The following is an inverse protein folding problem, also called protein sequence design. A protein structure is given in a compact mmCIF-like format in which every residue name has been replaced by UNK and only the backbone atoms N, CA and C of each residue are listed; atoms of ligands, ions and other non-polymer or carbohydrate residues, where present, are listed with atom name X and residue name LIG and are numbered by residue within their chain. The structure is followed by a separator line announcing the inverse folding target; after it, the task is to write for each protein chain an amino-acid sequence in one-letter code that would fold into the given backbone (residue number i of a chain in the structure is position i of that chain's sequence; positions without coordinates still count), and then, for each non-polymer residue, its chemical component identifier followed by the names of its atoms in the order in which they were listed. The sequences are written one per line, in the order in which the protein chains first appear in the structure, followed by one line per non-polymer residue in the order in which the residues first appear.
data_IF_144652835940
#
_entry.id   IF_144652835940
#
_cell.length_a   1.000
_cell.length_b   1.000
_cell.length_c   1.000
_cell.angle_alpha   90.00
_cell.angle_beta   90.00
_cell.angle_gamma   90.00
#
_symmetry.space_group_name_H-M   'P 1'
#
loop_
_entity.id
_entity.type
_entity.pdbx_description
1 polymer ?
#
# COMPACT_ATOMS: atom_id res chain seq x y z
N UNK A 1 5.25 16.32 -19.77
CA UNK A 1 5.79 16.56 -18.33
C UNK A 1 5.38 16.99 -17.42
N UNK A 2 5.12 18.47 -17.58
CA UNK A 2 4.28 19.44 -16.84
C UNK A 2 3.41 18.95 -15.63
N UNK A 3 2.22 17.77 -16.26
CA UNK A 3 1.10 17.76 -15.32
C UNK A 3 1.78 16.73 -14.01
N UNK A 4 2.87 16.21 -14.43
CA UNK A 4 3.42 15.04 -13.10
C UNK A 4 3.90 15.90 -12.30
N UNK A 5 4.87 16.77 -12.44
CA UNK A 5 5.39 18.17 -11.62
C UNK A 5 4.42 18.52 -10.99
N UNK A 6 2.91 19.13 -11.42
CA UNK A 6 1.84 19.71 -10.36
C UNK A 6 1.33 19.15 -10.08
N UNK A 7 0.99 17.46 -10.60
CA UNK A 7 0.74 16.59 -9.32
C UNK A 7 1.27 15.82 -7.83
N UNK A 8 2.80 15.92 -8.19
CA UNK A 8 3.64 15.74 -7.00
C UNK A 8 3.55 16.98 -6.39
N UNK A 9 3.99 18.58 -6.68
CA UNK A 9 3.90 19.26 -6.02
C UNK A 9 2.52 19.57 -5.09
N UNK A 10 1.49 18.77 -5.67
CA UNK A 10 0.40 18.73 -4.73
C UNK A 10 0.25 18.24 -3.63
N UNK A 11 1.15 17.30 -3.89
CA UNK A 11 1.36 16.38 -2.21
C UNK A 11 0.97 16.52 -0.86
N UNK A 12 0.26 16.56 -0.19
CA UNK A 12 0.40 17.10 0.84
C UNK A 12 0.00 15.40 1.87
N UNK A 13 1.44 15.55 3.42
CA UNK A 13 2.13 16.61 3.31
C UNK A 13 3.22 16.57 1.89
N UNK A 14 3.63 17.76 1.39
CA UNK A 14 5.00 17.37 0.43
C UNK A 14 6.07 15.94 0.76
N UNK A 15 6.65 15.33 -0.30
CA UNK A 15 7.50 14.18 0.02
C UNK A 15 8.51 14.42 0.45
N UNK A 16 9.32 14.15 1.19
CA UNK A 16 10.22 13.78 2.00
C UNK A 16 11.73 13.14 1.24
N UNK A 17 11.33 11.69 0.39
CA UNK A 17 11.91 11.14 -0.63
C UNK A 17 10.66 10.22 -0.95
N UNK A 18 11.40 9.30 -1.90
CA UNK A 18 11.17 8.78 -3.02
C UNK A 18 11.45 7.33 -3.03
N UNK A 19 10.71 6.29 -3.11
CA UNK A 19 8.89 5.94 -3.31
C UNK A 19 8.06 6.87 -2.21
N UNK A 20 7.31 8.34 -2.60
CA UNK A 20 6.12 8.22 -2.05
C UNK A 20 4.77 7.74 -1.96
N UNK A 21 4.54 6.68 -1.26
CA UNK A 21 3.31 5.82 -1.66
C UNK A 21 2.05 6.80 -0.79
N UNK A 22 1.01 7.17 -0.74
CA UNK A 22 -0.48 7.60 -0.54
C UNK A 22 -1.62 6.55 -0.82
N UNK A 23 -2.35 5.89 0.41
CA UNK A 23 -3.19 5.29 0.44
C UNK A 23 -4.76 6.13 0.50
N UNK A 24 -5.35 5.66 0.13
CA UNK A 24 -6.60 6.67 0.05
C UNK A 24 -6.73 8.05 0.59
N UNK A 25 -5.45 9.07 -0.29
CA UNK A 25 -5.43 9.97 -0.24
C UNK A 25 -4.15 10.68 0.94
N UNK A 26 -3.93 9.56 1.85
CA UNK A 26 -3.04 10.02 2.93
C UNK A 26 -2.02 9.22 2.72
N UNK A 27 -0.79 9.73 3.74
CA UNK A 27 0.61 9.25 3.93
C UNK A 27 0.89 9.57 5.25
N UNK A 28 1.17 8.34 5.74
CA UNK A 28 1.89 8.21 6.71
C UNK A 28 3.49 7.25 6.87
N UNK A 29 4.39 7.53 8.04
CA UNK A 29 5.37 6.15 7.51
C UNK A 29 4.95 4.87 7.86
N UNK A 30 4.25 4.43 8.86
CA UNK A 30 3.53 3.23 9.15
C UNK A 30 3.20 2.94 7.66
N UNK A 31 2.13 3.55 6.83
CA UNK A 31 1.66 2.97 5.45
C UNK A 31 2.41 2.90 4.83
N UNK A 32 3.54 3.55 4.64
CA UNK A 32 4.32 3.27 3.61
C UNK A 32 5.38 2.33 3.86
N UNK A 33 5.94 2.15 4.98
CA UNK A 33 6.49 0.54 5.84
C UNK A 33 5.68 -0.62 5.18
N UNK A 34 4.50 -0.26 5.61
CA UNK A 34 3.54 -1.59 5.08
C UNK A 34 3.60 -2.11 3.67
N UNK A 35 3.60 -0.85 3.37
CA UNK A 35 2.89 -0.65 1.74
C UNK A 35 4.03 -0.83 1.33
N UNK A 36 5.64 -0.86 1.59
CA UNK A 36 6.61 -1.22 0.54
C UNK A 36 7.08 -2.53 0.99
N UNK A 37 6.69 -3.38 2.37
CA UNK A 37 6.82 -4.28 2.50
C UNK A 37 5.85 -5.10 2.07
N UNK A 38 4.11 -4.74 1.97
CA UNK A 38 3.30 -5.49 0.92
C UNK A 38 2.38 -5.01 0.41
N UNK A 39 2.20 -4.07 -0.50
CA UNK A 39 1.22 -3.57 -1.07
C UNK A 39 0.03 -3.91 -1.15
N UNK A 40 -0.27 -5.36 -1.36
CA UNK A 40 -1.06 -6.32 -1.40
C UNK A 40 -1.63 -6.47 -0.01
N UNK A 41 -1.22 -7.38 0.46
CA UNK A 41 -1.80 -7.30 1.88
C UNK A 41 -2.27 -6.25 2.90
N UNK A 42 -1.93 -5.14 2.37
CA UNK A 42 -1.51 -3.49 3.17
C UNK A 42 -3.47 -3.51 2.50
N UNK A 43 -3.66 -3.43 0.96
CA UNK A 43 -4.97 -2.89 0.20
C UNK A 43 -5.77 -3.87 0.60
N UNK A 44 -5.92 -5.33 0.52
CA UNK A 44 -6.46 -6.30 1.42
C UNK A 44 -6.84 -6.08 3.02
N UNK A 45 -6.32 -5.49 3.77
CA UNK A 45 -6.68 -5.47 5.28
C UNK A 45 -7.65 -4.44 4.75
N UNK A 46 -7.42 -3.31 4.14
CA UNK A 46 -8.13 -1.81 3.74
C UNK A 46 -9.70 -1.89 3.45
N UNK A 47 -9.30 -2.90 2.45
CA UNK A 47 -10.72 -2.99 2.04
C UNK A 47 -11.91 -3.44 2.76
N UNK A 48 -13.26 -2.27 2.32
CA UNK A 48 -14.39 -2.78 3.14
C UNK A 48 -14.95 -3.14 2.58
N UNK A 49 -15.17 -3.65 1.20
CA UNK A 49 -15.91 -4.68 0.45
C UNK A 49 -15.65 -5.49 0.39
N UNK A 50 -16.75 -6.61 -0.02
CA UNK A 50 -16.30 -8.47 -0.16
C UNK A 50 -15.25 -8.31 -0.73
N UNK A 51 -14.16 -8.49 -0.07
CA UNK A 51 -12.54 -8.95 -0.31
C UNK A 51 -12.47 -9.56 -1.41
N UNK A 52 -11.94 -10.01 -2.74
CA UNK A 52 -11.44 -10.38 -3.90
C UNK A 52 -10.81 -11.92 -3.65
N UNK A 53 -10.74 -13.22 -4.09
CA UNK A 53 -10.65 -14.42 -3.40
C UNK A 53 -9.16 -14.19 -3.73
N UNK A 54 -8.42 -13.22 -4.02
CA UNK A 54 -7.05 -12.90 -4.49
C UNK A 54 -6.36 -12.91 -2.95
N UNK A 55 -7.21 -12.07 -1.78
CA UNK A 55 -6.51 -11.63 -0.40
C UNK A 55 -6.77 -12.82 0.35
N UNK A 56 -8.00 -13.76 0.12
CA UNK A 56 -7.75 -14.89 0.62
C UNK A 56 -6.65 -15.63 0.57
N UNK A 57 -5.58 -15.80 -0.75
CA UNK A 57 -4.63 -16.37 -1.07
C UNK A 57 -3.53 -15.99 -0.32
N UNK A 58 -3.43 -14.57 -0.44
CA UNK A 58 -2.10 -13.78 -0.04
C UNK A 58 -1.72 -14.29 1.75
N UNK A 59 -3.05 -13.78 2.28
CA UNK A 59 -3.30 -13.96 3.98
C UNK A 59 -3.10 -15.61 4.67
N UNK A 60 -2.99 -16.17 3.56
CA UNK A 60 -2.60 -17.76 4.12
C UNK A 60 -1.32 -17.78 3.82
N UNK A 61 -0.92 -17.67 5.68
CA UNK A 61 0.49 -18.29 6.47
C UNK A 61 0.45 -19.54 5.63
N UNK A 62 1.19 -20.32 4.83
CA UNK A 62 1.46 -21.09 4.33
C UNK A 62 2.11 -22.32 5.56
N UNK A 63 1.58 -22.48 6.76
CA UNK A 63 1.75 -23.38 7.34
C UNK A 63 2.38 -25.17 6.98
N UNK A 64 3.72 -24.42 6.44
CA UNK A 64 4.13 -26.12 6.12
C UNK A 64 4.79 -26.20 7.23
N UNK A 65 4.35 -26.85 8.05
CA UNK A 65 4.95 -28.32 9.00
C UNK A 65 5.83 -29.18 7.88
N UNK A 66 7.20 -28.75 8.01
CA UNK A 66 7.66 -29.50 7.54
C UNK A 66 8.23 -30.76 8.55
N UNK A 67 7.37 -32.16 8.45
CA UNK A 67 7.65 -33.18 9.23
C UNK A 67 8.64 -34.33 8.07
#
# INVERSE_FOLDING_TARGET
MHENAKKTGALQPPHQYVPWITINGEHTDDLQKKATSSLFLLVCSLYKGKAPAACALGQKVVKTNYC
#
